data_IF_599393851683
#
_entry.id   IF_599393851683
#
_cell.length_a   1.000
_cell.length_b   1.000
_cell.length_c   1.000
_cell.angle_alpha   90.00
_cell.angle_beta   90.00
_cell.angle_gamma   90.00
#
_symmetry.space_group_name_H-M   'P 1'
#
loop_
_entity.id
_entity.type
_entity.pdbx_description
1 polymer ?
#
# COMPACT_ATOMS: atom_id res chain seq x y z
N UNK A 1 -7.79 15.39 -28.06
CA UNK A 1 -7.54 16.15 -26.92
C UNK A 1 -8.54 15.57 -25.79
N UNK A 2 -8.96 13.92 -25.18
CA UNK A 2 -9.56 13.87 -24.45
C UNK A 2 -9.21 11.93 -24.28
N UNK A 3 -8.12 12.03 -23.07
CA UNK A 3 -7.65 11.13 -22.43
C UNK A 3 -7.96 11.49 -20.79
N UNK A 4 -9.53 11.54 -20.99
CA UNK A 4 -9.79 11.15 -19.41
C UNK A 4 -9.73 10.02 -18.68
N UNK A 5 -8.12 9.96 -18.28
CA UNK A 5 -7.39 8.42 -17.14
C UNK A 5 -8.54 8.08 -16.61
N UNK A 6 -10.07 8.35 -16.53
CA UNK A 6 -10.68 7.67 -15.23
C UNK A 6 -10.10 6.37 -14.64
N UNK A 7 -10.46 6.39 -13.57
CA UNK A 7 -9.75 5.19 -13.04
C UNK A 7 -11.03 4.25 -13.29
N UNK A 8 -10.53 3.07 -13.62
CA UNK A 8 -11.32 1.94 -14.12
C UNK A 8 -11.83 1.14 -13.14
N UNK A 9 -13.43 1.52 -12.32
CA UNK A 9 -14.21 1.34 -11.42
C UNK A 9 -15.17 0.05 -12.03
N UNK A 10 -15.94 -0.67 -11.39
CA UNK A 10 -17.01 -1.99 -12.07
C UNK A 10 -16.56 -2.24 -13.02
N UNK A 11 -15.25 -2.88 -13.18
CA UNK A 11 -14.97 -3.44 -14.50
C UNK A 11 -15.25 -5.00 -14.22
N UNK A 12 -15.96 -5.65 -13.86
CA UNK A 12 -16.59 -6.68 -13.96
C UNK A 12 -16.00 -7.96 -13.71
N UNK A 13 -14.52 -7.52 -13.25
CA UNK A 13 -13.01 -8.70 -12.72
C UNK A 13 -13.78 -9.30 -12.01
N UNK A 14 -13.54 -10.22 -11.78
CA UNK A 14 -13.51 -11.09 -10.55
C UNK A 14 -12.59 -10.96 -9.38
N UNK A 15 -13.32 -10.84 -7.89
CA UNK A 15 -12.47 -10.41 -6.53
C UNK A 15 -11.18 -11.14 -6.60
N UNK A 16 -10.05 -11.32 -6.50
CA UNK A 16 -9.44 -11.84 -5.81
C UNK A 16 -9.07 -12.99 -4.65
N UNK A 17 -9.47 -13.66 -4.68
CA UNK A 17 -9.34 -14.13 -3.47
C UNK A 17 -7.97 -14.29 -2.71
N UNK A 18 -7.67 -13.47 -0.80
CA UNK A 18 -7.05 -13.40 -0.17
C UNK A 18 -7.55 -14.28 0.99
N UNK A 19 -6.64 -14.68 1.73
CA UNK A 19 -7.03 -15.73 2.54
C UNK A 19 -7.38 -14.89 4.04
N UNK A 20 -7.91 -15.18 4.55
CA UNK A 20 -8.40 -14.69 6.14
C UNK A 20 -7.56 -14.13 7.21
N UNK A 21 -6.22 -15.03 7.18
CA UNK A 21 -4.92 -14.60 7.63
C UNK A 21 -4.08 -13.48 7.39
N UNK A 22 -4.39 -13.04 6.10
CA UNK A 22 -3.38 -11.96 4.91
C UNK A 22 -4.39 -10.67 5.71
N UNK A 23 -5.64 -11.14 5.29
CA UNK A 23 -6.21 -9.54 5.45
C UNK A 23 -6.80 -9.76 6.85
N UNK A 24 -6.66 -10.39 8.22
CA UNK A 24 -6.34 -9.94 9.30
C UNK A 24 -5.47 -8.89 8.96
N UNK A 25 -4.27 -9.86 8.99
CA UNK A 25 -2.84 -9.00 9.01
C UNK A 25 -3.30 -7.47 8.33
N UNK A 26 -3.55 -7.47 7.50
CA UNK A 26 -3.70 -6.30 6.91
C UNK A 26 -4.53 -4.71 7.90
N UNK A 27 -5.77 -5.35 8.22
CA UNK A 27 -6.07 -4.55 9.34
C UNK A 27 -5.24 -4.49 10.68
N UNK A 28 -4.55 -5.52 11.15
CA UNK A 28 -3.90 -5.07 12.34
C UNK A 28 -2.55 -4.09 11.96
N UNK A 29 -2.24 -3.48 10.56
CA UNK A 29 -1.09 -3.24 10.06
C UNK A 29 -1.23 -1.58 10.17
N UNK A 30 -2.23 -1.58 9.12
CA UNK A 30 -3.11 -0.03 9.10
C UNK A 30 -3.06 0.09 10.51
N UNK A 31 -3.71 -0.26 11.19
CA UNK A 31 -3.92 0.53 12.64
C UNK A 31 -2.34 1.30 13.25
N UNK A 32 -1.56 1.08 12.67
CA UNK A 32 -0.21 1.31 13.26
C UNK A 32 0.18 2.41 12.60
N UNK A 33 0.79 3.39 13.37
CA UNK A 33 1.56 4.53 13.78
C UNK A 33 2.17 4.73 12.02
N UNK A 34 3.16 3.94 12.34
CA UNK A 34 4.04 3.79 11.57
C UNK A 34 3.51 2.71 10.08
N UNK A 35 2.51 2.75 9.95
CA UNK A 35 2.34 2.60 8.44
C UNK A 35 0.80 3.88 7.98
N UNK A 36 1.39 4.90 7.02
CA UNK A 36 0.94 6.08 6.60
C UNK A 36 0.56 6.02 5.11
N UNK A 37 0.82 4.93 4.21
CA UNK A 37 0.58 4.61 3.45
C UNK A 37 0.63 3.20 3.05
N UNK A 38 -0.65 2.75 2.27
CA UNK A 38 -0.56 1.54 1.45
C UNK A 38 -0.96 1.17 0.18
N UNK A 39 0.22 0.25 -0.34
CA UNK A 39 -0.17 0.19 -1.48
C UNK A 39 -0.75 -1.62 -2.04
N UNK A 40 -1.55 -1.61 -2.51
CA UNK A 40 -2.20 -3.12 -2.80
C UNK A 40 -3.16 -3.15 -3.89
N UNK A 41 -2.69 -4.11 -4.97
CA UNK A 41 -2.62 -4.05 -6.34
C UNK A 41 -3.89 -5.69 -6.28
N UNK A 42 -4.33 -5.57 -5.46
CA UNK A 42 -5.35 -6.77 -5.30
C UNK A 42 -6.90 -6.00 -5.48
N UNK A 43 -7.90 -7.17 -6.35
CA UNK A 43 -9.36 -6.41 -6.68
C UNK A 43 -9.82 -7.27 -5.43
N UNK A 44 -10.09 -6.95 -4.02
CA UNK A 44 -10.74 -7.43 -3.00
C UNK A 44 -11.07 -6.69 -2.19
N UNK A 45 -12.73 -6.85 -2.02
CA UNK A 45 -13.63 -6.15 -1.34
C UNK A 45 -13.58 -6.00 0.13
N UNK A 46 -13.49 -7.10 1.01
CA UNK A 46 -12.85 -7.08 2.30
C UNK A 46 -11.75 -6.78 2.66
N UNK A 47 -10.50 -6.39 1.98
CA UNK A 47 -9.60 -5.59 2.11
C UNK A 47 -9.52 -4.17 1.91
N UNK A 48 -10.30 -3.83 0.81
CA UNK A 48 -10.46 -2.65 0.82
C UNK A 48 -11.50 -1.96 1.48
N UNK A 49 -12.33 -2.28 1.80
CA UNK A 49 -13.78 -1.80 3.07
C UNK A 49 -12.22 -1.69 3.96
N UNK A 50 -11.62 -2.43 4.68
CA UNK A 50 -10.75 -1.68 5.96
C UNK A 50 -10.04 -0.57 5.31
N UNK A 51 -9.05 -0.75 4.42
CA UNK A 51 -7.90 0.34 3.90
C UNK A 51 -9.06 1.63 3.90
N UNK A 52 -10.13 1.67 3.38
CA UNK A 52 -10.73 2.77 2.77
C UNK A 52 -11.66 3.12 4.74
N UNK A 53 -11.93 2.44 5.37
CA UNK A 53 -12.40 2.98 7.01
C UNK A 53 -11.22 3.17 7.74
N UNK A 54 -9.99 3.24 7.51
CA UNK A 54 -9.12 3.42 8.09
C UNK A 54 -8.58 4.90 7.47
N UNK A 55 -8.60 5.08 6.03
CA UNK A 55 -8.05 6.48 5.52
C UNK A 55 -9.22 7.63 6.03
N UNK A 56 -10.24 6.91 6.24
CA UNK A 56 -11.88 7.92 6.81
C UNK A 56 -11.68 8.58 8.12
N UNK A 57 -11.10 7.24 8.89
CA UNK A 57 -10.98 7.62 10.41
C UNK A 57 -9.97 8.79 10.31
N UNK A 58 -8.58 7.97 9.67
CA UNK A 58 -7.68 9.50 9.46
C UNK A 58 -8.24 10.57 9.27
N UNK A 59 -8.86 10.48 8.19
CA UNK A 59 -8.76 12.20 7.63
C UNK A 59 -9.63 12.68 8.79
N UNK A 60 -11.21 12.34 9.22
CA UNK A 60 -11.50 12.76 10.06
C UNK A 60 -10.96 13.39 11.15
N UNK A 61 -10.15 12.35 12.16
CA UNK A 61 -9.56 12.72 12.73
C UNK A 61 -8.47 14.13 13.15
N UNK A 62 -7.99 14.30 11.48
CA UNK A 62 -6.90 15.33 11.20
C UNK A 62 -7.20 16.10 10.46
N UNK A 63 -8.19 15.74 10.22
CA UNK A 63 -9.03 17.28 9.05
C UNK A 63 -8.22 17.07 7.89
N UNK A 64 -7.48 16.40 7.60
CA UNK A 64 -7.03 16.38 6.61
C UNK A 64 -7.42 15.67 5.31
N UNK A 65 -7.36 15.83 3.39
CA UNK A 65 -7.72 14.85 2.56
C UNK A 65 -7.40 13.82 2.88
N UNK A 66 -8.25 13.02 2.47
CA UNK A 66 -8.17 11.22 2.51
C UNK A 66 -6.65 10.89 2.12
N UNK A 67 -6.06 11.32 1.26
CA UNK A 67 -4.89 10.90 0.43
C UNK A 67 -3.80 11.30 1.12
N UNK A 68 -3.86 12.50 1.94
CA UNK A 68 -2.60 13.16 2.45
C UNK A 68 -3.23 12.29 4.01
N UNK A 69 -3.96 11.68 4.69
CA UNK A 69 -4.47 11.17 6.07
C UNK A 69 -3.95 9.82 6.36
N UNK A 70 -3.51 9.32 4.70
CA UNK A 70 -3.93 7.96 4.43
C UNK A 70 -3.40 7.38 3.46
N UNK A 71 -2.39 7.33 2.28
CA UNK A 71 -1.97 7.46 1.14
C UNK A 71 -2.64 6.20 0.41
N UNK A 72 -3.48 5.56 -0.02
CA UNK A 72 -3.95 4.60 -0.88
C UNK A 72 -3.82 4.14 -2.15
N UNK A 73 -2.76 3.60 -2.39
CA UNK A 73 -2.37 3.09 -4.17
C UNK A 73 -3.43 1.62 -4.46
N UNK A 74 -4.14 1.78 -5.77
CA UNK A 74 -5.06 0.42 -5.95
C UNK A 74 -4.44 -0.27 -7.13
N UNK A 75 -5.22 -1.37 -7.90
CA UNK A 75 -4.83 -1.51 -8.65
C UNK A 75 -5.41 -0.89 -10.20
N UNK A 76 -3.90 -1.23 -11.29
CA UNK A 76 -4.03 -0.57 -12.30
C UNK A 76 -5.67 -1.86 -13.51
N UNK A 77 -5.33 -2.74 -13.48
CA UNK A 77 -6.85 -3.57 -13.69
C UNK A 77 -7.95 -3.02 -13.47
N UNK A 78 -8.44 -1.97 -12.30
CA UNK A 78 -9.56 -1.45 -12.06
C UNK A 78 -9.79 -2.58 -10.91
N UNK A 79 -11.24 -1.91 -10.66
CA UNK A 79 -11.94 -2.15 -9.11
C UNK A 79 -13.31 -3.24 -9.76
N UNK A 80 -13.54 -4.10 -8.59
CA UNK A 80 -15.33 -4.72 -8.86
C UNK A 80 -16.12 -3.68 -7.87
N UNK A 81 -15.56 -3.00 -7.46
CA UNK A 81 -16.28 -1.90 -6.86
C UNK A 81 -15.90 -0.10 -6.70
N UNK A 82 -16.82 1.01 -6.40
CA UNK A 82 -16.40 1.97 -6.17
C UNK A 82 -15.95 1.98 -4.50
N UNK A 83 -14.98 2.65 -4.68
CA UNK A 83 -14.35 3.09 -3.29
C UNK A 83 -14.90 4.53 -2.70
N UNK A 84 -15.26 5.47 -3.39
CA UNK A 84 -15.93 6.26 -3.11
C UNK A 84 -17.64 6.08 -2.35
N UNK A 85 -17.86 5.25 -2.65
CA UNK A 85 -19.51 4.66 -2.30
C UNK A 85 -19.15 4.58 -0.39
N UNK A 86 -17.55 4.03 -0.41
CA UNK A 86 -17.55 4.26 1.28
C UNK A 86 -16.81 5.16 1.67
N UNK A 87 -16.66 6.79 0.97
CA UNK A 87 -16.32 7.25 1.40
C UNK A 87 -14.14 7.66 0.89
N UNK A 88 -14.03 6.87 0.12
CA UNK A 88 -12.83 6.68 -0.12
C UNK A 88 -12.21 7.71 -1.13
N UNK A 89 -11.02 7.76 -1.05
CA UNK A 89 -10.56 7.76 -2.22
C UNK A 89 -9.13 6.90 -2.53
N UNK A 90 -8.74 6.89 -3.66
CA UNK A 90 -8.03 5.79 -4.38
C UNK A 90 -6.80 6.10 -5.28
N UNK A 91 -5.63 6.25 -5.10
CA UNK A 91 -4.90 6.84 -6.09
C UNK A 91 -4.50 5.35 -7.09
N UNK A 92 -4.44 5.34 -8.27
CA UNK A 92 -4.10 4.52 -9.49
C UNK A 92 -2.88 5.00 -10.00
N UNK A 93 -1.51 4.29 -9.36
CA UNK A 93 -0.47 4.38 -9.87
C UNK A 93 0.19 3.71 -11.55
N UNK A 94 0.61 4.25 -12.29
CA UNK A 94 0.88 3.52 -13.29
C UNK A 94 1.64 2.15 -13.03
N UNK A 95 1.45 1.17 -13.32
CA UNK A 95 1.52 -0.17 -13.30
C UNK A 95 0.75 -0.91 -12.05
N UNK A 96 0.03 -0.26 -11.71
CA UNK A 96 -0.93 -0.89 -10.18
C UNK A 96 -0.03 -1.25 -9.21
N UNK A 97 1.18 -0.73 -8.88
CA UNK A 97 1.57 -0.41 -7.72
C UNK A 97 2.69 0.29 -7.40
N UNK A 98 3.14 0.86 -6.08
CA UNK A 98 4.14 2.22 -5.98
C UNK A 98 4.18 1.76 -4.61
N UNK A 99 5.62 2.44 -3.80
CA UNK A 99 6.56 2.69 -2.69
C UNK A 99 5.09 3.19 -2.01
N UNK A 100 5.36 2.24 -0.53
CA UNK A 100 4.14 2.34 0.54
C UNK A 100 5.35 1.83 1.47
N UNK A 101 4.86 2.50 3.03
CA UNK A 101 5.37 1.82 4.40
C UNK A 101 4.46 0.93 4.16
N UNK A 102 3.58 0.19 3.76
CA UNK A 102 2.87 -1.26 3.53
C UNK A 102 2.63 -1.35 2.31
N UNK A 103 3.66 -2.41 1.36
CA UNK A 103 3.52 -2.95 0.33
C UNK A 103 2.70 -4.24 -0.09
N UNK A 104 1.63 -4.58 -0.45
CA UNK A 104 1.40 -5.92 -0.51
C UNK A 104 1.64 -6.23 -1.82
N UNK A 105 2.36 -7.34 -2.06
CA UNK A 105 3.34 -7.64 -3.55
C UNK A 105 2.36 -8.69 -4.30
N UNK A 106 2.57 -8.08 -5.57
CA UNK A 106 1.56 -9.12 -6.61
C UNK A 106 2.54 -10.36 -7.08
N UNK A 107 2.41 -11.26 -7.40
CA UNK A 107 2.97 -12.58 -7.55
C UNK A 107 4.04 -11.82 -9.40
N UNK A 108 3.75 -11.21 -9.99
CA UNK A 108 4.12 -10.19 -11.24
C UNK A 108 5.31 -9.51 -11.28
N UNK A 109 5.47 -8.98 -9.45
CA UNK A 109 6.46 -7.79 -9.65
C UNK A 109 8.13 -8.39 -9.18
N UNK A 110 8.85 -8.68 -10.12
CA UNK A 110 9.70 -9.26 -9.63
C UNK A 110 10.73 -8.38 -8.37
N UNK A 111 11.09 -8.55 -7.33
CA UNK A 111 12.13 -8.05 -6.77
C UNK A 111 13.66 -9.00 -6.97
N UNK A 112 14.24 -7.85 -7.42
CA UNK A 112 15.63 -8.06 -7.59
C UNK A 112 16.00 -8.54 -6.21
N UNK A 113 16.57 -9.63 -5.74
CA UNK A 113 17.24 -9.69 -4.56
C UNK A 113 18.67 -9.63 -4.28
N UNK A 114 18.51 -8.18 -4.23
CA UNK A 114 19.90 -7.12 -3.84
C UNK A 114 20.48 -7.66 -2.50
N UNK A 115 21.51 -8.05 -2.59
CA UNK A 115 22.48 -8.64 -1.19
C UNK A 115 22.39 -7.06 -0.12
N UNK A 116 21.69 -6.02 -0.42
CA UNK A 116 21.45 -4.88 0.07
C UNK A 116 20.21 -4.68 0.35
N UNK A 117 19.65 -5.02 1.93
CA UNK A 117 19.15 -4.42 2.55
C UNK A 117 18.12 -2.86 2.90
N UNK A 118 18.49 -1.89 1.99
CA UNK A 118 18.04 -0.80 1.94
C UNK A 118 16.99 -0.32 1.31
N UNK A 119 16.55 -1.06 0.31
CA UNK A 119 15.26 -1.22 -0.46
C UNK A 119 14.01 -1.33 0.29
N UNK A 120 13.82 -2.52 1.50
CA UNK A 120 12.85 -2.40 2.41
C UNK A 120 12.60 -1.14 3.03
N UNK A 121 14.09 -0.40 3.90
CA UNK A 121 13.54 0.82 5.05
C UNK A 121 13.19 1.85 3.84
N UNK A 122 13.44 2.32 2.68
CA UNK A 122 13.58 3.25 1.89
C UNK A 122 12.37 3.48 0.95
N UNK A 123 11.43 2.08 0.77
CA UNK A 123 10.60 1.79 0.06
C UNK A 123 9.50 1.65 0.71
N UNK A 124 9.51 0.37 1.83
CA UNK A 124 8.35 -0.13 2.48
C UNK A 124 8.60 -0.74 3.49
N UNK A 125 8.22 -0.24 4.90
CA UNK A 125 8.50 -0.06 6.01
C UNK A 125 7.69 -2.34 6.50
N UNK A 126 7.23 -2.55 5.91
CA UNK A 126 6.15 -3.54 5.71
C UNK A 126 6.15 -4.09 4.36
N UNK A 127 6.43 -5.11 3.81
CA UNK A 127 6.27 -5.98 2.74
C UNK A 127 5.97 -7.43 2.84
N UNK A 128 4.37 -7.59 2.34
CA UNK A 128 3.68 -8.81 2.52
C UNK A 128 4.27 -9.57 1.41
N UNK A 129 4.30 -10.12 1.01
CA UNK A 129 4.78 -10.75 -0.62
C UNK A 129 4.48 -12.57 -0.77
N UNK A 130 3.90 -12.99 -1.29
CA UNK A 130 3.96 -14.22 -1.34
C UNK A 130 5.34 -15.17 -1.93
N UNK A 131 6.53 -14.78 -1.59
CA UNK A 131 7.82 -15.29 -2.08
C UNK A 131 8.51 -15.12 -0.73
N UNK A 132 9.60 -16.24 -0.54
CA UNK A 132 10.04 -16.38 0.45
C UNK A 132 11.84 -15.95 0.21
N UNK A 133 12.24 -15.03 0.63
CA UNK A 133 13.33 -13.84 0.55
C UNK A 133 14.55 -14.82 1.51
N UNK A 134 13.95 -15.73 2.46
CA UNK A 134 14.90 -15.89 3.26
C UNK A 134 15.04 -15.16 4.68
N UNK A 135 16.16 -15.32 5.45
CA UNK A 135 16.29 -14.66 6.60
C UNK A 135 17.39 -13.08 5.78
N UNK A 136 17.10 -12.31 6.11
CA UNK A 136 17.24 -9.82 6.40
C UNK A 136 17.57 -10.34 7.19
N UNK A 137 19.23 -9.41 6.72
CA UNK A 137 19.97 -8.78 7.89
C UNK A 137 19.13 -7.44 8.63
N UNK A 138 18.10 -6.94 7.91
CA UNK A 138 17.48 -5.56 8.15
C UNK A 138 15.84 -5.75 8.18
N UNK A 139 15.49 -7.08 8.23
CA UNK A 139 14.15 -7.60 8.15
C UNK A 139 13.77 -8.31 9.51
N UNK A 140 12.53 -8.47 10.37
CA UNK A 140 12.20 -9.75 10.81
C UNK A 140 11.31 -10.45 9.79
N UNK A 141 11.14 -11.33 10.12
CA UNK A 141 10.25 -12.56 9.21
C UNK A 141 9.25 -13.24 9.92
N UNK A 142 8.02 -13.20 9.20
CA UNK A 142 6.85 -13.70 9.86
C UNK A 142 5.96 -14.53 8.96
N UNK A 143 5.76 -16.16 8.86
CA UNK A 143 4.95 -16.82 8.57
C UNK A 143 3.45 -16.37 8.61
N UNK A 144 2.69 -15.98 7.65
CA UNK A 144 1.17 -15.69 7.80
C UNK A 144 0.65 -16.84 7.55
N UNK A 145 1.33 -17.79 6.70
CA UNK A 145 0.14 -18.97 6.19
C UNK A 145 0.14 -19.06 4.60
N UNK A 146 -0.72 -19.87 4.13
CA UNK A 146 -0.55 -20.10 2.45
C UNK A 146 0.53 -19.09 1.94
N UNK A 147 1.58 -19.44 1.90
CA UNK A 147 2.95 -19.14 1.28
C UNK A 147 3.18 -17.46 1.70
N UNK A 148 2.07 -16.81 2.19
CA UNK A 148 2.61 -15.62 2.77
C UNK A 148 3.19 -14.79 3.50
N UNK A 149 4.31 -14.37 3.30
CA UNK A 149 5.44 -13.73 4.30
C UNK A 149 5.11 -12.29 4.61
N UNK A 150 5.44 -11.91 5.82
CA UNK A 150 5.53 -10.53 6.21
C UNK A 150 7.04 -10.36 6.38
N UNK A 151 7.49 -9.33 5.91
CA UNK A 151 8.74 -8.55 6.00
C UNK A 151 9.10 -7.40 6.51
N UNK A 152 9.40 -7.45 7.82
CA UNK A 152 9.23 -6.06 9.03
C UNK A 152 10.62 -5.66 8.46
N UNK A 153 10.79 -4.03 8.42
CA UNK A 153 12.17 -3.15 8.64
C UNK A 153 12.51 -3.25 10.47
N UNK A 154 13.56 -3.37 9.94
CA UNK A 154 14.24 -3.62 11.72
C UNK A 154 15.03 -2.14 11.78
N UNK A 155 15.02 -1.00 10.47
CA UNK A 155 15.53 -0.03 10.68
C UNK A 155 14.69 1.36 11.09
N UNK A 156 14.89 2.51 11.98
CA UNK A 156 14.06 3.71 12.22
C UNK A 156 12.94 3.70 10.95
N UNK A 157 11.88 3.86 11.08
CA UNK A 157 10.84 4.46 10.71
C UNK A 157 10.90 5.96 9.96
N UNK A 158 10.93 5.88 8.20
CA UNK A 158 10.53 7.05 7.77
C UNK A 158 9.79 6.76 7.03
N UNK A 159 8.39 8.11 7.09
CA UNK A 159 7.55 8.01 6.11
C UNK A 159 7.52 8.24 4.69
N UNK A 160 7.30 7.00 3.72
CA UNK A 160 7.66 6.93 2.48
C UNK A 160 6.95 8.33 1.89
N UNK A 161 7.47 8.98 1.00
CA UNK A 161 7.18 10.24 0.18
C UNK A 161 6.87 9.38 -0.95
N UNK A 162 4.98 9.37 -0.61
CA UNK A 162 4.61 8.67 -1.92
C UNK A 162 4.23 9.74 -3.40
N UNK A 163 3.84 11.13 -3.13
CA UNK A 163 4.09 11.62 -4.17
C UNK A 163 4.75 13.04 -4.43
N UNK A 164 5.71 12.88 -3.43
CA UNK A 164 7.49 13.83 -3.70
C UNK A 164 6.47 15.10 -2.54
N UNK A 165 6.11 15.12 -1.79
CA UNK A 165 5.37 16.38 -0.76
C UNK A 165 6.79 17.11 -0.23
N UNK A 166 7.57 16.03 0.45
CA UNK A 166 8.93 16.58 1.11
C UNK A 166 9.34 17.41 0.23
N UNK A 167 9.61 16.69 -1.24
CA UNK A 167 10.50 17.46 -1.86
C UNK A 167 10.39 19.04 -2.34
N UNK A 168 8.76 19.21 -2.51
CA UNK A 168 8.44 20.52 -3.13
C UNK A 168 8.49 21.36 -1.60
N UNK A 169 8.18 20.65 -0.61
CA UNK A 169 8.24 21.76 1.15
C UNK A 169 9.82 22.12 1.30
N UNK A 170 10.60 21.17 0.53
CA UNK A 170 11.79 22.07 0.88
C UNK A 170 12.71 22.66 -0.13
N UNK A 171 11.60 23.17 -1.23
CA UNK A 171 11.91 23.61 -2.22
C UNK A 171 11.26 25.04 -2.28
N UNK A 172 10.41 25.03 -1.68
CA UNK A 172 9.42 26.39 -1.79
C UNK A 172 9.79 27.08 -0.07
N UNK A 173 10.41 26.45 0.56
CA UNK A 173 10.91 27.30 1.74
C UNK A 173 12.24 27.77 1.74
N UNK A 174 12.75 27.92 0.29
CA UNK A 174 13.79 28.37 -0.09
C UNK A 174 14.20 29.48 -0.88
N UNK A 175 13.21 29.82 -1.31
CA UNK A 175 12.81 31.44 -1.80
C UNK A 175 12.48 32.46 -0.97
#
# INVERSE_FOLDING_TARGET
MNDANYPVFNTGQPEEELSESVITLIGELIERDNVQSVSCPFNNSKVWRLLVAEQVCRAEQTGKPPQQAFTLAGPDSGFGFDPADWRGEVSIPYEGAFMADLFVAPKWRNFIRESNSVTLSTAYHYLLIQRDFGELHCATRRDIGDGWLLYESTRPYVKVDVFGEQYLHDHTNAN
#
